data_IF_378744684067
#
_entry.id   IF_378744684067
#
_cell.length_a   1.000
_cell.length_b   1.000
_cell.length_c   1.000
_cell.angle_alpha   90.00
_cell.angle_beta   90.00
_cell.angle_gamma   90.00
#
_symmetry.space_group_name_H-M   'P 1'
#
loop_
_entity.id
_entity.type
_entity.pdbx_description
1 polymer ?
#
# COMPACT_ATOMS: atom_id res chain seq x y z
N UNK A 1 0.72 27.18 -6.06
CA UNK A 1 2.19 26.98 -5.91
C UNK A 1 3.16 25.94 -5.52
N UNK A 2 3.53 24.69 -6.50
CA UNK A 2 3.66 23.33 -6.17
C UNK A 2 4.95 23.62 -5.51
N UNK A 3 5.46 22.34 -5.15
CA UNK A 3 7.14 22.27 -4.92
C UNK A 3 8.34 23.02 -5.69
N UNK A 4 7.81 23.14 -6.73
CA UNK A 4 8.85 23.48 -8.20
C UNK A 4 9.04 24.91 -8.15
N UNK A 5 7.97 25.68 -7.98
CA UNK A 5 7.62 26.94 -7.89
C UNK A 5 8.28 27.49 -6.36
N UNK A 6 8.14 26.80 -5.30
CA UNK A 6 8.92 27.25 -4.26
C UNK A 6 10.47 27.15 -4.55
N UNK A 7 10.83 26.46 -4.88
CA UNK A 7 12.24 25.92 -4.39
C UNK A 7 12.92 25.57 -5.70
N UNK A 8 12.78 26.36 -6.57
CA UNK A 8 13.18 26.96 -8.26
C UNK A 8 14.37 25.78 -8.82
N UNK A 9 13.69 24.70 -8.07
CA UNK A 9 14.39 23.34 -8.74
C UNK A 9 13.33 22.60 -9.21
N UNK A 10 13.59 22.43 -10.62
CA UNK A 10 12.77 21.55 -11.41
C UNK A 10 12.54 20.47 -11.08
N UNK A 11 11.92 19.39 -11.03
CA UNK A 11 11.30 18.29 -10.35
C UNK A 11 10.75 17.54 -11.39
N UNK A 12 12.16 17.40 -12.67
CA UNK A 12 11.48 16.21 -13.97
C UNK A 12 12.44 15.22 -14.18
N UNK A 13 11.93 14.41 -15.00
CA UNK A 13 12.36 12.72 -15.31
C UNK A 13 13.03 13.30 -16.63
N UNK A 14 13.70 12.92 -16.86
CA UNK A 14 14.78 12.90 -17.87
C UNK A 14 15.14 11.44 -18.87
N UNK A 15 14.61 11.29 -20.39
CA UNK A 15 14.19 9.93 -21.02
C UNK A 15 15.00 10.32 -22.13
N UNK A 16 16.55 9.68 -22.27
CA UNK A 16 17.50 9.33 -23.84
C UNK A 16 16.87 8.98 -24.40
N UNK A 17 16.79 9.28 -25.55
CA UNK A 17 16.45 8.11 -27.07
C UNK A 17 17.65 7.60 -27.19
N UNK A 18 16.49 6.83 -27.96
CA UNK A 18 17.80 5.58 -28.72
C UNK A 18 18.76 6.38 -29.72
N UNK A 19 18.04 7.18 -30.27
CA UNK A 19 18.71 8.21 -31.82
C UNK A 19 18.28 8.90 -31.34
N UNK A 20 18.89 10.58 -31.89
CA UNK A 20 18.87 11.63 -31.91
C UNK A 20 17.59 12.15 -32.54
N UNK A 21 16.38 13.28 -32.47
CA UNK A 21 15.09 13.09 -32.80
C UNK A 21 15.28 14.16 -33.42
N UNK A 22 15.33 14.73 -34.82
CA UNK A 22 15.04 16.01 -35.55
C UNK A 22 13.76 16.19 -34.88
N UNK A 23 13.66 18.08 -34.20
CA UNK A 23 12.36 18.47 -34.06
C UNK A 23 12.61 19.50 -34.80
N UNK A 24 11.52 20.47 -35.90
CA UNK A 24 11.89 21.55 -36.13
C UNK A 24 10.80 22.36 -35.13
N UNK A 25 11.77 23.26 -34.16
CA UNK A 25 10.91 24.11 -33.71
C UNK A 25 11.02 25.88 -34.10
N UNK A 26 10.04 26.48 -33.85
CA UNK A 26 9.89 27.83 -33.92
C UNK A 26 10.49 28.50 -33.10
N UNK A 27 11.55 29.40 -33.77
CA UNK A 27 12.14 29.65 -32.27
C UNK A 27 12.45 31.58 -32.71
N UNK A 28 11.60 32.14 -31.52
CA UNK A 28 11.22 33.46 -31.62
C UNK A 28 12.48 33.89 -30.62
N UNK A 29 13.16 35.31 -31.43
CA UNK A 29 13.86 35.58 -31.03
C UNK A 29 13.82 37.17 -31.02
N UNK A 30 13.28 37.57 -29.58
CA UNK A 30 13.42 38.92 -29.37
C UNK A 30 14.39 40.20 -29.30
N UNK A 31 14.54 40.99 -30.36
CA UNK A 31 15.80 41.72 -30.49
C UNK A 31 15.45 42.73 -29.42
N UNK A 32 16.41 42.31 -28.15
CA UNK A 32 16.38 43.54 -26.73
C UNK A 32 16.79 44.47 -26.79
N UNK A 33 17.54 44.95 -27.94
CA UNK A 33 18.25 46.10 -28.00
C UNK A 33 17.14 47.29 -28.65
N UNK A 34 16.32 46.97 -29.89
CA UNK A 34 15.24 47.63 -29.78
C UNK A 34 13.89 47.39 -29.44
N UNK A 35 13.42 46.27 -28.75
CA UNK A 35 12.88 46.63 -27.77
C UNK A 35 12.74 47.60 -26.75
N UNK A 36 14.26 47.56 -26.04
CA UNK A 36 14.57 48.38 -24.71
C UNK A 36 14.58 49.93 -25.81
N UNK A 37 14.83 50.28 -27.11
CA UNK A 37 14.34 51.52 -27.43
C UNK A 37 13.15 52.22 -27.35
N UNK A 38 12.11 50.99 -28.19
CA UNK A 38 11.06 51.50 -28.23
C UNK A 38 9.83 51.17 -27.04
N UNK A 39 9.75 50.26 -26.18
CA UNK A 39 8.86 50.33 -25.04
C UNK A 39 10.00 50.50 -23.15
N UNK A 40 11.13 50.64 -23.36
CA UNK A 40 11.99 51.30 -22.30
C UNK A 40 11.62 50.45 -20.86
N UNK A 41 10.83 51.10 -19.99
CA UNK A 41 10.18 50.32 -18.97
C UNK A 41 9.18 49.20 -18.88
N UNK A 42 8.89 48.72 -19.93
CA UNK A 42 7.75 47.95 -20.66
C UNK A 42 8.06 46.58 -20.98
N UNK A 43 9.90 46.94 -21.45
CA UNK A 43 10.68 45.97 -22.58
C UNK A 43 9.98 44.42 -21.91
N UNK A 44 10.44 44.34 -20.37
CA UNK A 44 10.67 42.72 -19.47
C UNK A 44 9.21 42.21 -20.28
N UNK A 45 8.14 43.03 -20.04
CA UNK A 45 6.58 41.88 -20.49
C UNK A 45 6.63 41.73 -21.47
N UNK A 46 7.18 42.74 -22.63
CA UNK A 46 6.96 42.26 -23.75
C UNK A 46 8.20 41.14 -24.46
N UNK A 47 9.17 41.25 -23.37
CA UNK A 47 9.94 40.23 -24.15
C UNK A 47 9.38 38.96 -23.91
N UNK A 48 8.97 38.86 -22.55
CA UNK A 48 8.32 37.75 -22.04
C UNK A 48 7.23 37.37 -22.58
N UNK A 49 6.15 37.84 -23.33
CA UNK A 49 5.32 38.01 -23.95
C UNK A 49 5.47 37.51 -25.31
N UNK A 50 6.66 37.91 -25.90
CA UNK A 50 7.20 37.52 -27.49
C UNK A 50 7.55 35.82 -27.32
N UNK A 51 8.24 35.58 -26.14
CA UNK A 51 8.63 34.46 -25.63
C UNK A 51 7.72 33.08 -24.95
N UNK A 52 6.44 33.72 -24.87
CA UNK A 52 5.50 32.78 -24.49
C UNK A 52 4.52 32.47 -25.41
N UNK A 53 4.39 32.88 -26.94
CA UNK A 53 3.64 32.70 -27.86
C UNK A 53 3.49 31.48 -28.53
N UNK A 54 2.04 31.35 -28.43
CA UNK A 54 1.97 29.49 -29.24
C UNK A 54 2.48 29.59 -30.52
N UNK A 55 3.08 28.66 -31.13
CA UNK A 55 3.66 28.14 -32.47
C UNK A 55 2.83 29.04 -33.52
N UNK A 56 1.00 28.70 -33.61
CA UNK A 56 0.05 29.58 -34.27
C UNK A 56 0.15 30.67 -34.22
N UNK A 57 -0.26 31.43 -33.08
CA UNK A 57 0.62 32.94 -33.24
C UNK A 57 1.69 33.58 -33.46
N UNK A 58 2.41 32.71 -33.59
CA UNK A 58 4.07 33.39 -33.98
C UNK A 58 4.17 33.22 -35.23
N UNK A 59 3.57 31.95 -36.16
CA UNK A 59 3.38 32.05 -37.44
C UNK A 59 2.42 33.27 -38.58
N UNK A 60 1.58 33.48 -37.66
CA UNK A 60 0.55 34.48 -38.16
C UNK A 60 1.20 35.68 -38.11
N UNK A 61 1.85 35.67 -36.70
CA UNK A 61 2.99 37.44 -36.82
C UNK A 61 3.91 37.21 -37.95
N UNK A 62 4.58 35.79 -38.26
CA UNK A 62 5.53 36.25 -38.98
C UNK A 62 4.98 36.62 -40.50
N UNK A 63 3.98 35.70 -40.78
CA UNK A 63 3.29 36.25 -41.99
C UNK A 63 2.62 37.65 -42.13
N UNK A 64 2.65 38.31 -40.94
CA UNK A 64 1.86 39.82 -40.93
C UNK A 64 3.02 40.47 -40.93
N UNK A 65 4.52 40.35 -40.35
CA UNK A 65 5.77 41.00 -40.64
C UNK A 65 6.39 40.84 -41.57
N UNK A 66 6.24 40.26 -42.49
CA UNK A 66 6.39 39.79 -43.92
C UNK A 66 5.69 40.51 -44.98
N UNK A 67 4.64 40.64 -44.88
CA UNK A 67 3.84 41.71 -45.75
C UNK A 67 2.99 42.88 -45.30
N UNK A 68 3.40 43.50 -43.94
CA UNK A 68 3.23 44.33 -43.91
C UNK A 68 4.21 45.28 -42.74
N UNK A 69 5.32 44.84 -42.38
CA UNK A 69 6.46 45.52 -41.81
C UNK A 69 6.46 45.26 -39.93
N UNK A 70 4.88 45.57 -39.82
CA UNK A 70 4.83 45.57 -38.54
C UNK A 70 3.19 44.98 -38.08
N UNK A 71 3.18 44.49 -37.10
CA UNK A 71 1.49 44.36 -36.45
C UNK A 71 1.30 44.27 -34.84
N UNK A 72 0.20 44.82 -34.82
CA UNK A 72 -0.19 44.76 -33.50
C UNK A 72 -0.51 43.25 -32.40
N UNK A 73 0.52 43.38 -31.48
CA UNK A 73 0.63 42.70 -30.33
C UNK A 73 -0.05 42.48 -29.07
N UNK A 74 -0.91 41.99 -28.37
CA UNK A 74 -1.51 42.38 -27.30
C UNK A 74 -1.01 41.56 -26.45
N UNK A 75 -0.12 42.38 -25.51
CA UNK A 75 0.71 41.95 -24.46
C UNK A 75 -0.41 41.92 -22.57
N UNK A 76 -1.10 40.64 -22.88
CA UNK A 76 -1.92 40.43 -21.74
C UNK A 76 -1.37 40.62 -20.07
N UNK A 77 -0.19 40.88 -20.11
CA UNK A 77 0.61 41.23 -18.70
C UNK A 77 0.20 42.92 -18.06
N UNK A 78 0.52 43.54 -19.65
CA UNK A 78 0.45 44.75 -19.05
C UNK A 78 -1.18 45.61 -19.94
N UNK A 79 -2.00 44.48 -20.42
CA UNK A 79 -3.46 45.01 -21.26
C UNK A 79 -3.62 46.23 -22.05
N UNK A 80 -2.25 45.77 -22.91
CA UNK A 80 -1.90 46.95 -24.01
C UNK A 80 -1.55 46.26 -25.31
N UNK A 81 -2.88 46.50 -26.25
CA UNK A 81 -1.98 46.46 -27.75
C UNK A 81 -0.68 47.37 -28.07
N UNK A 82 0.57 46.96 -28.45
CA UNK A 82 1.78 47.68 -28.88
C UNK A 82 1.99 47.15 -30.43
N UNK A 83 2.81 47.72 -30.94
CA UNK A 83 3.56 47.75 -32.38
C UNK A 83 4.58 47.27 -32.42
N UNK A 84 4.79 46.22 -32.84
CA UNK A 84 6.22 45.15 -33.18
C UNK A 84 5.90 45.27 -34.49
N UNK A 85 7.40 45.31 -34.99
CA UNK A 85 8.47 45.94 -36.37
C UNK A 85 9.21 44.67 -36.47
N UNK A 86 9.62 44.29 -37.81
CA UNK A 86 10.85 43.30 -38.11
C UNK A 86 12.11 43.06 -37.68
N UNK A 87 12.26 44.54 -36.85
CA UNK A 87 13.63 44.88 -36.62
C UNK A 87 13.85 44.63 -34.68
N UNK A 88 12.26 44.12 -34.16
CA UNK A 88 12.48 43.86 -33.34
C UNK A 88 12.13 42.16 -32.54
N UNK A 89 11.66 41.49 -33.46
CA UNK A 89 11.27 39.90 -33.69
C UNK A 89 12.08 39.11 -34.80
N UNK A 90 12.54 38.58 -34.12
CA UNK A 90 13.08 37.48 -35.39
C UNK A 90 12.67 36.21 -35.13
N UNK A 91 11.66 35.80 -36.18
CA UNK A 91 10.71 34.18 -36.12
C UNK A 91 11.33 33.30 -37.28
N UNK A 92 12.11 32.14 -36.71
CA UNK A 92 12.82 30.67 -37.31
C UNK A 92 12.33 29.99 -37.59
N UNK A 93 12.24 29.00 -38.29
CA UNK A 93 12.02 27.60 -37.85
C UNK A 93 13.69 26.92 -37.73
N UNK A 94 13.85 26.57 -36.85
CA UNK A 94 15.30 25.82 -36.71
C UNK A 94 15.07 24.39 -36.57
N UNK A 95 15.85 23.37 -37.10
CA UNK A 95 16.12 22.39 -37.00
C UNK A 95 16.80 21.87 -35.59
N UNK A 96 16.23 21.26 -34.55
CA UNK A 96 17.20 21.45 -33.81
C UNK A 96 17.50 19.62 -33.58
N UNK A 97 18.63 19.11 -33.20
CA UNK A 97 18.69 17.60 -32.61
C UNK A 97 18.06 17.29 -31.18
N UNK A 98 17.49 16.64 -31.04
CA UNK A 98 17.06 16.21 -29.15
C UNK A 98 17.39 14.96 -29.21
N UNK A 99 18.57 14.82 -27.79
CA UNK A 99 19.12 13.55 -27.16
C UNK A 99 18.36 13.23 -26.40
N UNK A 100 17.69 14.20 -25.70
CA UNK A 100 16.79 13.57 -24.40
C UNK A 100 15.24 14.27 -24.48
N UNK A 101 14.36 13.21 -23.84
CA UNK A 101 12.73 13.81 -23.28
C UNK A 101 12.75 14.23 -21.96
N UNK A 102 12.87 15.56 -21.71
CA UNK A 102 12.51 16.21 -20.50
C UNK A 102 10.80 16.28 -19.56
N UNK A 103 10.61 15.60 -19.26
CA UNK A 103 9.23 15.67 -18.85
C UNK A 103 8.82 15.24 -17.23
N UNK A 104 7.28 15.72 -16.80
CA UNK A 104 6.59 15.98 -15.45
C UNK A 104 6.16 14.27 -15.26
N UNK A 105 6.36 13.69 -14.20
CA UNK A 105 5.74 12.24 -14.12
C UNK A 105 4.55 12.35 -13.40
N UNK A 106 3.46 11.41 -13.87
CA UNK A 106 2.51 11.35 -13.28
C UNK A 106 2.45 10.35 -12.09
N UNK A 107 2.08 10.63 -11.26
CA UNK A 107 1.54 10.17 -10.01
C UNK A 107 0.56 9.02 -9.84
N UNK A 108 1.02 8.16 -9.40
CA UNK A 108 0.10 6.93 -8.96
C UNK A 108 0.05 7.09 -7.18
N UNK A 109 -1.00 7.82 -6.34
CA UNK A 109 -1.06 7.26 -4.98
C UNK A 109 -2.10 6.00 -4.63
N UNK A 110 -1.38 5.04 -4.09
CA UNK A 110 -2.36 3.98 -3.87
C UNK A 110 -1.84 4.02 -2.09
N UNK A 111 -3.27 5.07 -1.55
CA UNK A 111 -3.39 5.42 -0.26
C UNK A 111 -3.98 4.21 0.43
N UNK A 112 -3.35 3.78 1.14
CA UNK A 112 -4.07 2.45 2.49
C UNK A 112 -4.57 3.20 3.98
N UNK A 113 -6.21 3.11 3.89
CA UNK A 113 -6.23 3.65 5.23
C UNK A 113 -6.54 2.65 6.12
N UNK A 114 -5.32 2.10 6.85
CA UNK A 114 -4.94 0.89 7.63
C UNK A 114 -6.13 0.57 8.98
N UNK A 115 -6.85 1.93 9.39
CA UNK A 115 -7.35 1.46 10.68
C UNK A 115 -8.95 1.06 9.96
N UNK A 116 -9.32 1.51 8.73
CA UNK A 116 -10.77 1.14 7.69
C UNK A 116 -10.26 -0.27 7.61
N UNK A 117 -9.39 -0.64 7.12
CA UNK A 117 -9.05 -2.29 6.87
C UNK A 117 -9.42 -3.10 8.22
N UNK A 118 -8.84 -2.73 8.89
CA UNK A 118 -8.75 -3.64 10.74
C UNK A 118 -10.28 -3.53 10.64
N UNK A 119 -10.53 -2.39 10.55
CA UNK A 119 -12.35 -2.50 11.09
C UNK A 119 -13.18 -3.31 10.23
N UNK A 120 -12.81 -3.50 9.06
CA UNK A 120 -13.66 -4.16 8.05
C UNK A 120 -13.14 -5.27 8.02
N UNK A 121 -12.14 -6.01 8.29
CA UNK A 121 -11.48 -7.42 8.76
C UNK A 121 -12.53 -7.84 9.95
N UNK A 122 -12.95 -6.79 10.72
CA UNK A 122 -13.47 -7.46 12.46
C UNK A 122 -15.00 -7.33 11.99
N UNK A 123 -15.49 -6.67 10.90
CA UNK A 123 -16.78 -6.46 10.33
C UNK A 123 -16.85 -8.24 9.69
N UNK A 124 -15.92 -8.49 9.12
CA UNK A 124 -16.54 -9.80 7.96
C UNK A 124 -15.77 -10.99 8.82
N UNK A 125 -15.41 -11.06 9.80
CA UNK A 125 -14.29 -12.10 10.04
C UNK A 125 -15.70 -12.49 11.62
N UNK A 126 -16.30 -11.22 12.42
CA UNK A 126 -17.52 -11.42 13.13
C UNK A 126 -18.61 -12.41 12.94
N UNK A 127 -18.69 -13.46 13.67
CA UNK A 127 -19.82 -14.14 13.95
C UNK A 127 -20.17 -14.84 14.59
N UNK A 128 -21.20 -15.37 15.10
CA UNK A 128 -22.29 -16.16 16.61
C UNK A 128 -22.46 -17.43 16.29
N UNK A 129 -21.86 -18.22 17.03
CA UNK A 129 -21.86 -19.60 16.90
C UNK A 129 -23.44 -20.52 17.68
N UNK A 130 -23.99 -20.61 16.97
CA UNK A 130 -25.67 -21.60 17.87
C UNK A 130 -24.64 -22.23 19.13
N UNK A 131 -24.92 -22.15 20.03
CA UNK A 131 -24.81 -23.09 21.61
C UNK A 131 -25.98 -23.81 21.14
N UNK A 132 -25.34 -25.37 21.91
CA UNK A 132 -26.81 -26.27 22.17
C UNK A 132 -27.56 -25.77 23.38
N UNK A 133 -26.83 -25.08 24.15
CA UNK A 133 -27.40 -24.67 25.40
C UNK A 133 -28.57 -23.58 25.55
N UNK A 134 -28.79 -22.92 24.29
CA UNK A 134 -29.18 -21.26 23.91
C UNK A 134 -28.69 -20.25 24.15
N UNK A 135 -28.61 -20.49 26.27
CA UNK A 135 -28.32 -19.22 26.00
C UNK A 135 -27.15 -18.35 26.32
N UNK A 136 -25.59 -19.34 25.48
CA UNK A 136 -24.50 -18.43 25.85
C UNK A 136 -24.46 -18.25 23.85
N UNK A 137 -24.11 -16.94 23.73
CA UNK A 137 -23.62 -16.15 22.85
C UNK A 137 -22.25 -16.67 22.35
N UNK A 138 -21.50 -17.56 21.42
CA UNK A 138 -20.77 -17.57 21.48
C UNK A 138 -19.79 -17.01 20.01
N UNK A 139 -19.15 -15.78 20.45
CA UNK A 139 -18.68 -14.69 19.40
C UNK A 139 -17.23 -15.28 18.85
N UNK A 140 -17.09 -15.47 17.59
CA UNK A 140 -15.96 -15.52 17.24
C UNK A 140 -15.08 -14.27 15.96
N UNK A 141 -14.24 -14.45 16.29
CA UNK A 141 -13.62 -13.68 14.87
C UNK A 141 -12.73 -14.40 14.03
N UNK A 142 -12.84 -15.31 12.93
CA UNK A 142 -12.50 -15.59 11.80
C UNK A 142 -11.57 -15.06 11.07
N UNK A 143 -10.66 -14.54 12.20
CA UNK A 143 -9.23 -14.40 11.17
C UNK A 143 -8.75 -15.03 10.58
N UNK A 144 -8.38 -14.77 9.30
CA UNK A 144 -6.95 -15.85 8.80
C UNK A 144 -6.01 -15.77 9.89
N UNK A 145 -5.17 -17.27 9.67
CA UNK A 145 -4.09 -17.24 10.17
C UNK A 145 -2.79 -16.26 10.53
N UNK A 146 -2.49 -15.98 8.77
CA UNK A 146 -1.66 -14.70 8.58
C UNK A 146 -1.69 -13.13 9.31
N UNK A 147 -2.73 -12.89 10.02
CA UNK A 147 -3.42 -12.27 10.40
C UNK A 147 -4.01 -12.15 11.98
N UNK A 148 -3.72 -13.19 12.35
CA UNK A 148 -4.67 -12.90 14.01
C UNK A 148 -3.75 -12.53 14.81
N UNK A 149 -4.23 -11.73 15.86
CA UNK A 149 -3.24 -11.22 16.72
C UNK A 149 -2.29 -12.69 17.51
N UNK A 150 -2.96 -13.47 17.85
CA UNK A 150 -2.56 -14.77 18.85
C UNK A 150 -2.53 -15.36 17.93
N UNK A 151 -1.46 -16.22 17.16
CA UNK A 151 -1.94 -17.53 16.38
C UNK A 151 -2.08 -19.12 17.10
N UNK A 152 -1.46 -18.91 18.42
CA UNK A 152 -2.32 -20.40 18.89
C UNK A 152 -2.10 -19.84 20.96
N UNK A 153 -2.90 -20.19 21.26
CA UNK A 153 -3.18 -20.57 22.54
C UNK A 153 -2.86 -22.17 23.32
N UNK A 154 -1.70 -22.23 24.32
CA UNK A 154 -1.73 -23.25 25.16
C UNK A 154 -2.50 -23.45 26.75
N UNK A 155 -3.06 -24.78 26.14
CA UNK A 155 -4.15 -24.79 27.68
C UNK A 155 -3.14 -26.19 28.11
N UNK A 156 -3.20 -26.34 29.49
CA UNK A 156 -2.82 -28.02 30.45
C UNK A 156 -4.76 -28.12 30.77
N UNK A 157 -4.91 -29.28 30.23
CA UNK A 157 -6.12 -30.15 30.67
C UNK A 157 -6.72 -29.49 31.68
N UNK A 158 -6.13 -29.99 32.80
CA UNK A 158 -5.62 -29.72 34.42
C UNK A 158 -4.50 -29.52 35.12
N UNK A 159 -5.01 -28.59 35.73
CA UNK A 159 -3.84 -27.67 36.45
C UNK A 159 -2.97 -29.37 37.50
N UNK A 160 -1.96 -29.29 36.48
CA UNK A 160 -0.92 -30.17 37.10
C UNK A 160 0.15 -30.02 36.59
N UNK A 161 1.11 -30.08 37.56
CA UNK A 161 3.04 -29.46 37.40
C UNK A 161 3.43 -30.02 36.24
N UNK A 162 3.00 -31.65 35.88
CA UNK A 162 3.30 -32.33 34.42
C UNK A 162 2.81 -31.38 33.27
N UNK A 163 1.88 -31.11 33.70
CA UNK A 163 1.06 -30.57 31.68
C UNK A 163 1.51 -29.22 32.07
N UNK A 164 1.70 -28.32 32.83
CA UNK A 164 2.15 -26.97 32.98
C UNK A 164 3.09 -26.99 32.17
N UNK A 165 4.45 -27.86 33.07
CA UNK A 165 5.33 -28.01 32.21
C UNK A 165 5.72 -28.35 31.05
N UNK A 166 4.79 -29.35 30.50
CA UNK A 166 5.35 -29.47 28.74
C UNK A 166 4.23 -28.73 28.16
N UNK A 167 3.33 -27.51 28.94
CA UNK A 167 2.55 -26.17 28.35
C UNK A 167 3.59 -25.62 27.70
N UNK A 168 4.55 -24.97 28.92
CA UNK A 168 5.64 -24.13 28.93
C UNK A 168 6.88 -24.76 27.64
N UNK A 169 7.34 -25.72 28.03
CA UNK A 169 7.68 -26.04 26.70
C UNK A 169 7.05 -25.85 25.19
N UNK A 170 6.13 -26.18 25.26
CA UNK A 170 5.48 -26.09 23.57
C UNK A 170 5.20 -24.12 23.40
N UNK A 171 5.02 -23.74 24.19
CA UNK A 171 5.15 -22.06 24.50
C UNK A 171 6.32 -21.83 24.04
N UNK A 172 7.56 -22.18 24.77
CA UNK A 172 9.06 -21.75 24.31
C UNK A 172 9.10 -22.50 22.79
N UNK A 173 8.97 -23.51 22.21
CA UNK A 173 8.93 -23.93 21.25
C UNK A 173 8.34 -23.06 20.31
N UNK A 174 6.62 -23.00 19.87
CA UNK A 174 6.19 -21.73 19.25
C UNK A 174 7.10 -20.71 19.37
N UNK A 175 7.36 -19.89 20.58
CA UNK A 175 8.36 -18.53 20.42
C UNK A 175 9.23 -18.78 19.67
N UNK A 176 10.43 -19.87 19.86
CA UNK A 176 11.33 -19.85 19.22
C UNK A 176 10.83 -20.08 17.29
N UNK A 177 9.80 -20.53 17.16
CA UNK A 177 9.60 -21.07 15.85
C UNK A 177 9.10 -19.46 15.40
N UNK A 178 8.90 -18.37 15.95
CA UNK A 178 8.11 -17.15 15.73
C UNK A 178 6.64 -16.96 15.69
N UNK A 179 6.22 -17.85 16.05
CA UNK A 179 4.82 -18.43 16.44
C UNK A 179 4.14 -17.13 17.80
N UNK A 180 3.43 -16.57 17.57
CA UNK A 180 2.93 -15.29 18.88
C UNK A 180 1.51 -16.52 19.17
N UNK A 181 2.18 -16.85 20.86
CA UNK A 181 0.89 -17.49 21.96
C UNK A 181 1.21 -17.14 22.72
N UNK A 182 0.08 -17.98 23.22
CA UNK A 182 -0.31 -17.31 24.90
C UNK A 182 -1.01 -18.54 25.83
N UNK A 183 -0.19 -18.83 27.03
CA UNK A 183 -0.57 -19.91 28.02
C UNK A 183 -1.71 -19.27 28.73
N UNK A 184 -2.84 -20.19 28.71
CA UNK A 184 -3.94 -19.93 29.73
C UNK A 184 -4.12 -21.16 30.48
N UNK A 185 -3.88 -21.05 32.03
CA UNK A 185 -4.34 -22.16 33.02
C UNK A 185 -5.03 -21.00 33.74
N UNK A 186 -6.53 -20.82 33.48
CA UNK A 186 -7.38 -20.28 34.16
C UNK A 186 -7.99 -21.76 34.19
N UNK A 187 -8.45 -21.59 36.00
CA UNK A 187 -8.99 -23.32 36.30
C UNK A 187 -10.54 -23.56 35.78
N UNK A 188 -11.30 -22.75 34.26
CA UNK A 188 -12.32 -22.58 34.18
C UNK A 188 -12.64 -23.63 33.01
N UNK A 189 -13.40 -24.55 33.00
CA UNK A 189 -13.79 -25.67 31.27
C UNK A 189 -12.91 -25.66 30.52
N UNK A 190 -12.42 -26.47 29.69
CA UNK A 190 -11.91 -25.89 28.85
C UNK A 190 -12.99 -25.99 27.66
N UNK A 191 -14.02 -25.83 27.75
CA UNK A 191 -14.56 -25.41 26.61
C UNK A 191 -14.98 -23.85 27.07
N UNK A 192 -15.10 -23.41 28.15
CA UNK A 192 -14.98 -21.60 28.68
C UNK A 192 -13.77 -21.37 27.62
N UNK A 193 -12.48 -22.27 28.17
CA UNK A 193 -11.27 -21.53 27.52
C UNK A 193 -11.53 -21.43 25.81
N UNK A 194 -12.02 -22.24 25.53
CA UNK A 194 -12.08 -22.20 24.22
C UNK A 194 -12.93 -21.61 23.60
N UNK A 195 -13.75 -21.41 24.09
CA UNK A 195 -14.85 -19.56 24.05
C UNK A 195 -14.48 -18.49 24.17
N UNK A 196 -13.48 -18.17 24.22
CA UNK A 196 -11.95 -17.07 25.06
C UNK A 196 -11.30 -17.20 24.01
N UNK A 197 -10.95 -17.77 23.66
CA UNK A 197 -9.91 -17.45 22.30
C UNK A 197 -10.41 -17.73 20.95
N UNK A 198 -11.75 -18.11 21.03
CA UNK A 198 -12.26 -17.80 19.60
C UNK A 198 -12.94 -16.74 19.62
N UNK A 199 -13.61 -15.98 20.56
CA UNK A 199 -13.37 -14.52 20.79
C UNK A 199 -12.62 -13.56 20.53
N UNK A 200 -11.15 -14.38 20.80
CA UNK A 200 -10.26 -13.10 21.04
C UNK A 200 -9.69 -13.41 19.51
N UNK A 201 -10.50 -14.65 18.35
CA UNK A 201 -9.74 -14.80 17.03
C UNK A 201 -8.76 -15.96 16.57
N UNK A 202 -8.14 -16.61 17.81
CA UNK A 202 -6.85 -17.03 17.90
C UNK A 202 -7.09 -18.66 16.74
N UNK A 203 -6.60 -18.54 16.07
CA UNK A 203 -6.73 -19.59 14.86
C UNK A 203 -6.69 -21.27 15.49
N UNK A 204 -5.53 -20.95 16.59
CA UNK A 204 -5.43 -22.56 16.61
C UNK A 204 -5.05 -22.69 18.69
N UNK A 205 -5.62 -24.05 19.23
CA UNK A 205 -5.89 -24.12 20.39
C UNK A 205 -4.84 -25.67 20.66
N UNK A 206 -3.84 -25.41 21.72
CA UNK A 206 -3.43 -26.95 21.61
C UNK A 206 -3.80 -27.11 23.49
N UNK A 207 -4.44 -28.20 23.52
CA UNK A 207 -4.63 -28.79 24.70
C UNK A 207 -3.70 -30.03 25.09
N UNK A 208 -2.77 -28.87 26.45
CA UNK A 208 -1.98 -31.01 26.70
C UNK A 208 -3.07 -31.72 28.07
N UNK A 209 -3.02 -32.38 27.77
CA UNK A 209 -3.57 -33.66 28.81
C UNK A 209 -2.52 -34.62 28.64
N UNK A 210 -1.88 -35.08 27.97
CA UNK A 210 -0.57 -35.95 28.16
C UNK A 210 0.50 -35.51 27.78
N UNK A 211 1.94 -36.34 28.69
CA UNK A 211 3.37 -35.54 28.51
C UNK A 211 4.13 -35.72 27.20
N UNK A 212 3.39 -36.99 26.61
CA UNK A 212 4.07 -37.08 24.57
C UNK A 212 3.11 -36.54 23.86
N UNK A 213 2.04 -36.72 24.00
CA UNK A 213 1.27 -35.92 22.80
C UNK A 213 0.20 -35.19 23.24
N UNK A 214 -0.32 -33.65 22.47
CA UNK A 214 -0.77 -32.85 22.83
C UNK A 214 -2.18 -32.79 21.75
N UNK A 215 -3.33 -32.12 21.74
CA UNK A 215 -4.13 -32.04 20.83
C UNK A 215 -4.11 -30.82 20.20
N UNK A 216 -4.55 -30.75 19.28
CA UNK A 216 -4.74 -29.41 18.21
C UNK A 216 -5.53 -29.10 17.81
N UNK A 217 -6.82 -27.93 18.27
CA UNK A 217 -7.74 -27.42 17.39
C UNK A 217 -7.51 -26.49 16.63
N UNK A 218 -8.40 -26.53 15.60
CA UNK A 218 -8.74 -25.11 14.58
C UNK A 218 -9.86 -24.63 15.06
N UNK A 219 -9.85 -22.96 14.99
CA UNK A 219 -10.86 -22.48 15.27
C UNK A 219 -12.23 -22.74 14.77
N UNK A 220 -12.27 -22.41 13.56
CA UNK A 220 -13.48 -22.33 12.51
C UNK A 220 -14.06 -23.54 12.49
N UNK A 221 -13.58 -25.03 12.19
CA UNK A 221 -14.37 -26.38 12.21
C UNK A 221 -14.59 -26.79 13.37
N UNK A 222 -13.76 -26.63 14.42
CA UNK A 222 -13.48 -27.53 15.75
C UNK A 222 -12.84 -28.43 15.58
N UNK A 223 -12.67 -29.21 14.88
CA UNK A 223 -11.69 -29.99 14.50
C UNK A 223 -10.33 -30.46 15.41
N UNK A 224 -10.42 -31.69 16.04
CA UNK A 224 -9.02 -31.57 16.78
C UNK A 224 -8.51 -32.57 16.10
N UNK A 225 -6.66 -32.86 16.05
CA UNK A 225 -5.77 -33.55 15.90
C UNK A 225 -5.09 -33.99 16.88
N UNK A 226 -4.07 -35.36 16.79
CA UNK A 226 -3.12 -35.13 18.22
C UNK A 226 -2.36 -35.95 17.31
N UNK A 227 -1.49 -34.74 17.80
CA UNK A 227 0.42 -34.37 17.40
C UNK A 227 1.26 -34.76 18.58
N UNK A 228 2.32 -35.38 18.16
CA UNK A 228 3.46 -35.33 18.98
C UNK A 228 4.05 -34.08 19.81
N UNK A 229 3.90 -34.02 21.39
CA UNK A 229 4.32 -32.38 21.81
C UNK A 229 5.59 -31.89 21.40
N UNK A 230 6.46 -32.54 20.67
CA UNK A 230 7.83 -32.10 19.84
C UNK A 230 7.05 -31.61 18.60
N UNK A 231 6.42 -31.76 17.34
CA UNK A 231 5.64 -31.64 16.55
C UNK A 231 5.03 -30.92 16.46
N UNK A 232 4.39 -30.18 17.65
CA UNK A 232 3.37 -29.64 17.36
C UNK A 232 3.44 -27.43 17.31
N UNK A 233 4.57 -27.54 17.83
CA UNK A 233 4.88 -25.96 16.69
C UNK A 233 5.37 -25.79 15.96
N UNK A 234 5.92 -27.29 15.34
CA UNK A 234 6.10 -26.85 13.72
C UNK A 234 4.81 -27.14 12.76
N UNK A 235 3.85 -28.11 13.60
CA UNK A 235 2.42 -28.04 12.52
C UNK A 235 1.72 -27.09 12.92
N UNK A 236 1.72 -25.94 13.90
CA UNK A 236 1.12 -24.82 14.39
C UNK A 236 1.90 -23.45 12.81
N UNK A 237 3.26 -23.67 12.76
CA UNK A 237 3.95 -22.75 11.99
C UNK A 237 3.37 -22.76 10.74
N UNK A 238 3.58 -24.18 10.00
CA UNK A 238 3.11 -24.33 8.58
C UNK A 238 1.95 -23.97 8.03
N UNK A 239 0.94 -24.01 8.95
CA UNK A 239 -0.76 -23.49 8.69
C UNK A 239 -0.39 -21.99 8.77
N UNK A 240 0.10 -21.30 10.03
CA UNK A 240 0.33 -20.00 10.16
C UNK A 240 0.65 -19.24 9.03
N UNK A 241 2.20 -19.71 8.47
CA UNK A 241 2.54 -19.18 7.48
C UNK A 241 2.33 -19.55 6.12
N UNK A 242 1.44 -20.41 5.81
CA UNK A 242 0.37 -20.64 4.50
C UNK A 242 1.61 -21.79 3.80
N UNK A 243 2.22 -22.83 4.18
CA UNK A 243 2.89 -23.41 3.78
C UNK A 243 1.93 -24.73 3.62
N UNK A 244 0.69 -24.87 4.68
CA UNK A 244 -0.67 -25.94 4.56
C UNK A 244 -1.77 -25.16 4.91
N UNK A 245 -2.65 -25.81 4.71
CA UNK A 245 -3.97 -26.05 4.96
C UNK A 245 -4.32 -26.46 6.21
N UNK A 246 -5.43 -26.56 6.84
CA UNK A 246 -5.95 -26.87 7.96
C UNK A 246 -6.69 -28.61 7.80
N UNK A 247 -6.70 -28.78 6.22
CA UNK A 247 -7.15 -29.83 6.17
C UNK A 247 -5.79 -30.21 5.70
N UNK A 248 -4.61 -30.26 5.15
CA UNK A 248 -3.74 -30.96 5.23
C UNK A 248 -3.06 -31.66 6.39
N UNK A 249 -3.27 -30.77 7.32
CA UNK A 249 -2.89 -31.05 9.07
C UNK A 249 -4.14 -32.62 9.22
N UNK A 250 -5.03 -31.77 9.16
CA UNK A 250 -6.38 -32.91 9.37
C UNK A 250 -6.44 -34.17 8.90
N UNK A 251 -5.87 -34.03 7.70
CA UNK A 251 -5.90 -35.58 6.73
C UNK A 251 -4.52 -36.51 7.22
N UNK A 252 -3.45 -35.66 7.70
CA UNK A 252 -2.24 -36.23 8.36
C UNK A 252 -2.12 -36.57 9.43
N UNK A 253 -2.30 -36.29 10.15
CA UNK A 253 -2.80 -36.45 11.85
C UNK A 253 -3.99 -36.76 12.33
N UNK A 254 -3.84 -37.97 13.54
CA UNK A 254 -5.20 -38.77 14.26
C UNK A 254 -6.03 -37.63 14.74
N UNK A 255 -7.50 -37.91 14.22
CA UNK A 255 -8.30 -37.59 14.26
C UNK A 255 -8.75 -37.84 15.89
N UNK A 256 -8.65 -36.07 16.67
CA UNK A 256 -9.29 -36.72 18.30
C UNK A 256 -10.90 -36.32 18.32
N UNK A 257 -11.62 -37.12 18.35
CA UNK A 257 -12.92 -36.99 18.94
C UNK A 257 -12.87 -37.02 20.33
N UNK A 258 -13.20 -35.56 21.20
CA UNK A 258 -13.47 -35.62 22.04
C UNK A 258 -14.86 -36.32 22.44
N UNK A 259 -14.80 -37.82 23.20
CA UNK A 259 -15.82 -38.39 23.37
C UNK A 259 -16.10 -37.62 24.81
N UNK A 260 -17.20 -37.50 25.34
CA UNK A 260 -17.61 -37.20 26.76
C UNK A 260 -16.94 -35.95 26.93
N UNK A 261 -17.52 -35.15 27.04
CA UNK A 261 -17.49 -33.85 27.96
C UNK A 261 -18.07 -32.72 27.35
N UNK A 262 -19.24 -32.74 27.09
CA UNK A 262 -20.30 -31.93 26.98
C UNK A 262 -21.33 -32.35 28.15
N UNK A 263 -21.32 -31.72 29.34
CA UNK A 263 -22.10 -31.84 30.06
C UNK A 263 -22.35 -30.60 31.00
#
# INVERSE_FOLDING_TARGET
MNSMDKSGVPLVAQEKFSEPKEVEKLVITPVKKELGLAFKGSQKNVVEALEAMKEKEALDMKAALESKGEVEFEVCTLGKTVTITNKMVTIQKEKKKEHQRVFTPSVIEPSFGIGRIIYCLFEHSFYMRPSKAGDEQLNVFRFPAVVAPIKCTVFPLVQNKQYEDVAKYISKSLTVAGISNKIDITGTSIGKRYARTDELGVPFAITVDSTSSVTIRERDSKDQVRVDAEKAASVVREVTEGHKTWQDVWSTFPHHSSASTEE
#
